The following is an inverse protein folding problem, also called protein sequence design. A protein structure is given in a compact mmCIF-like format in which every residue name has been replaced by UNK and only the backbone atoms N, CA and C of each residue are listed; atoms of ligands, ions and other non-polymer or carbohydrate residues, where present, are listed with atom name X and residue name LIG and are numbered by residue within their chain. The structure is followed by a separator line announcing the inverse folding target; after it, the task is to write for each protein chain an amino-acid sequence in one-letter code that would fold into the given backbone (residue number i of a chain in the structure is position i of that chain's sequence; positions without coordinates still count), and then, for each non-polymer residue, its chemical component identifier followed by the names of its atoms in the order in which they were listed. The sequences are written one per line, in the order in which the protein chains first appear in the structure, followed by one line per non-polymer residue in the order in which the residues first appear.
data_IF_362610966271
#
_entry.id   IF_362610966271
#
_cell.length_a   1.000
_cell.length_b   1.000
_cell.length_c   1.000
_cell.angle_alpha   90.00
_cell.angle_beta   90.00
_cell.angle_gamma   90.00
#
_symmetry.space_group_name_H-M   'P 1'
#
loop_
_entity.id
_entity.type
_entity.pdbx_description
1 polymer ?
#
# COMPACT_ATOMS: atom_id res chain seq x y z
N UNK A 1 -14.58 -28.36 12.91
CA UNK A 1 -13.26 -28.66 12.11
C UNK A 1 -12.86 -27.19 11.72
N UNK A 2 -11.78 -27.24 11.88
CA UNK A 2 -11.04 -25.80 11.46
C UNK A 2 -11.55 -24.65 10.23
N UNK A 3 -12.32 -25.29 9.70
CA UNK A 3 -13.14 -24.82 8.01
C UNK A 3 -14.59 -24.12 9.02
N UNK A 4 -15.16 -24.91 9.52
CA UNK A 4 -16.30 -24.13 10.74
C UNK A 4 -15.93 -22.66 11.25
N UNK A 5 -14.74 -22.47 11.44
CA UNK A 5 -14.25 -21.72 11.65
C UNK A 5 -13.52 -20.59 10.65
N UNK A 6 -13.19 -20.97 9.47
CA UNK A 6 -13.30 -19.63 8.56
C UNK A 6 -14.07 -18.78 8.22
N UNK A 7 -13.93 -17.88 7.92
CA UNK A 7 -15.24 -16.59 7.24
C UNK A 7 -15.63 -17.49 5.75
N UNK A 8 -16.90 -17.16 5.50
CA UNK A 8 -17.11 -16.68 4.39
C UNK A 8 -15.97 -17.23 3.00
N UNK A 9 -16.16 -17.54 2.04
CA UNK A 9 -14.62 -17.55 1.11
C UNK A 9 -13.03 -17.28 1.71
N UNK A 10 -12.51 -17.69 2.96
CA UNK A 10 -11.32 -18.02 3.90
C UNK A 10 -10.63 -18.86 3.04
N UNK A 11 -9.61 -19.34 2.60
CA UNK A 11 -9.00 -20.24 2.31
C UNK A 11 -7.37 -20.31 2.78
N UNK A 12 -7.27 -21.64 2.98
CA UNK A 12 -5.80 -21.83 3.35
C UNK A 12 -4.41 -21.90 2.06
N UNK A 13 -3.90 -20.72 2.12
CA UNK A 13 -2.82 -20.62 0.98
C UNK A 13 -1.37 -21.15 1.42
N UNK A 14 -1.19 -21.25 2.73
CA UNK A 14 0.29 -21.61 2.53
C UNK A 14 -0.08 -22.36 3.82
N UNK A 15 1.21 -23.54 4.18
CA UNK A 15 0.92 -24.50 5.24
C UNK A 15 2.38 -24.95 5.43
N UNK A 16 3.07 -24.51 6.33
CA UNK A 16 4.17 -24.80 7.29
C UNK A 16 4.23 -26.65 7.23
N UNK A 17 5.62 -26.97 7.63
CA UNK A 17 5.98 -28.27 7.86
C UNK A 17 5.46 -28.13 9.69
N UNK A 18 5.43 -29.46 10.13
CA UNK A 18 5.18 -29.91 11.77
C UNK A 18 6.42 -29.04 12.51
N UNK A 19 6.40 -28.13 13.16
CA UNK A 19 7.14 -27.35 13.97
C UNK A 19 6.62 -26.91 15.26
N UNK A 20 7.65 -26.94 16.23
CA UNK A 20 7.75 -26.73 17.68
C UNK A 20 7.18 -25.11 17.88
N UNK A 21 6.04 -24.86 18.63
CA UNK A 21 5.67 -23.70 19.05
C UNK A 21 5.48 -23.18 20.76
N UNK A 22 5.44 -22.46 21.26
CA UNK A 22 5.13 -22.15 22.44
C UNK A 22 3.45 -22.45 22.53
N UNK A 23 2.81 -22.95 21.57
CA UNK A 23 1.41 -23.57 21.89
C UNK A 23 1.09 -24.90 21.77
N UNK A 24 2.44 -25.60 21.36
CA UNK A 24 2.71 -27.50 21.22
C UNK A 24 3.11 -27.04 20.15
N UNK A 25 3.10 -28.75 19.24
CA UNK A 25 3.55 -29.03 18.00
C UNK A 25 2.19 -28.55 17.12
N UNK A 26 2.53 -28.59 15.69
CA UNK A 26 1.61 -28.13 14.54
C UNK A 26 1.87 -27.56 13.34
N UNK A 27 1.33 -27.42 12.76
CA UNK A 27 1.32 -26.40 10.97
C UNK A 27 0.93 -24.96 11.47
N UNK A 28 2.00 -24.03 11.04
CA UNK A 28 1.80 -23.29 10.82
C UNK A 28 0.31 -23.05 9.12
N UNK A 29 -0.77 -21.99 9.50
CA UNK A 29 -1.52 -22.18 7.90
C UNK A 29 -1.98 -20.60 7.94
N UNK A 30 -1.83 -20.10 6.77
CA UNK A 30 -2.32 -18.72 6.16
C UNK A 30 -3.40 -19.06 5.44
N UNK A 31 -3.81 -18.26 5.72
CA UNK A 31 -5.09 -17.37 4.77
C UNK A 31 -4.94 -16.53 4.25
N UNK A 32 -5.72 -15.25 3.60
CA UNK A 32 -5.65 -13.91 3.01
C UNK A 32 -5.73 -13.19 4.04
N UNK A 33 -6.32 -13.51 5.59
CA UNK A 33 -6.74 -12.94 6.55
C UNK A 33 -5.58 -12.59 8.34
N UNK A 34 -5.04 -14.18 7.95
CA UNK A 34 -4.61 -14.32 9.67
C UNK A 34 -3.93 -15.43 9.31
N UNK A 35 -3.12 -15.73 10.20
CA UNK A 35 -2.29 -17.30 10.54
C UNK A 35 -2.95 -17.70 12.05
N UNK A 36 -2.70 -19.55 11.65
CA UNK A 36 -3.55 -20.39 12.73
C UNK A 36 -2.26 -21.21 12.95
N UNK A 37 -2.56 -22.03 14.03
CA UNK A 37 -1.88 -22.91 14.53
C UNK A 37 -2.56 -24.05 14.15
N UNK A 38 -2.20 -25.04 13.36
CA UNK A 38 -2.91 -25.97 13.45
C UNK A 38 -2.53 -27.68 13.96
N UNK A 39 -3.14 -27.88 15.49
CA UNK A 39 -2.09 -28.48 16.45
C UNK A 39 -2.52 -29.62 16.56
N UNK A 40 -1.25 -30.93 16.36
CA UNK A 40 -1.42 -32.24 16.52
C UNK A 40 -2.07 -32.74 17.76
N UNK A 41 -3.41 -32.90 17.51
CA UNK A 41 -4.07 -34.06 18.94
C UNK A 41 -4.55 -33.59 20.07
N UNK A 42 -4.72 -32.19 19.68
CA UNK A 42 -5.29 -31.71 20.83
C UNK A 42 -7.07 -30.79 20.52
N UNK A 43 -7.82 -30.93 21.55
CA UNK A 43 -9.38 -29.81 21.15
C UNK A 43 -9.09 -28.11 21.91
N UNK A 44 -9.37 -27.62 20.72
CA UNK A 44 -10.25 -27.28 19.53
C UNK A 44 -9.23 -27.44 17.83
N UNK A 45 -8.07 -28.16 18.61
CA UNK A 45 -7.58 -28.36 17.21
C UNK A 45 -6.61 -27.30 16.09
N UNK A 46 -6.98 -26.31 17.26
CA UNK A 46 -5.96 -25.08 16.50
C UNK A 46 -6.11 -23.67 17.19
N UNK A 47 -5.67 -22.87 16.88
CA UNK A 47 -5.19 -21.84 17.43
C UNK A 47 -4.95 -20.38 16.60
N UNK A 48 -5.65 -19.42 17.16
CA UNK A 48 -5.34 -18.33 15.86
C UNK A 48 -4.34 -17.53 16.42
N UNK A 49 -3.58 -17.31 15.74
CA UNK A 49 -1.68 -16.86 15.99
C UNK A 49 -1.66 -15.08 16.06
N UNK A 50 -2.50 -14.64 14.81
CA UNK A 50 -2.52 -13.34 14.46
C UNK A 50 -3.61 -12.87 13.46
N UNK A 51 -4.77 -12.42 13.13
CA UNK A 51 -4.81 -11.49 11.87
C UNK A 51 -3.54 -10.38 11.62
N UNK A 52 -3.36 -10.38 10.14
CA UNK A 52 -2.40 -9.50 9.34
C UNK A 52 -2.67 -7.92 9.65
N UNK A 53 -3.74 -7.38 10.44
CA UNK A 53 -4.16 -6.29 10.74
C UNK A 53 -4.15 -5.95 11.89
N UNK A 54 -3.54 -6.93 12.91
CA UNK A 54 -3.12 -6.71 14.34
C UNK A 54 -1.94 -7.18 14.50
N UNK A 55 -0.63 -7.67 13.68
CA UNK A 55 0.26 -7.40 13.95
C UNK A 55 0.75 -6.38 14.29
N UNK A 56 1.95 -6.34 15.68
CA UNK A 56 2.60 -5.15 15.93
C UNK A 56 4.21 -5.47 15.86
N UNK A 57 4.64 -6.71 15.48
CA UNK A 57 5.76 -7.01 15.05
C UNK A 57 6.34 -8.58 14.69
N UNK A 58 7.09 -8.17 13.48
CA UNK A 58 7.26 -9.91 13.54
C UNK A 58 8.95 -9.87 13.55
N UNK A 59 9.79 -10.90 13.93
CA UNK A 59 10.87 -10.57 14.43
C UNK A 59 11.67 -12.51 13.41
N UNK A 60 12.36 -12.62 12.78
CA UNK A 60 13.32 -13.78 12.90
C UNK A 60 14.00 -14.07 13.95
N UNK A 61 14.56 -14.41 14.90
CA UNK A 61 15.22 -14.65 16.08
C UNK A 61 16.31 -16.09 15.88
N UNK A 62 17.02 -16.13 16.86
CA UNK A 62 17.65 -17.84 16.55
C UNK A 62 17.64 -17.80 18.86
N UNK A 63 16.74 -18.68 19.29
CA UNK A 63 16.34 -19.20 20.43
C UNK A 63 17.73 -20.57 20.62
N UNK A 64 17.98 -20.18 21.41
CA UNK A 64 19.15 -21.33 22.33
C UNK A 64 18.64 -22.07 23.11
N UNK A 65 18.82 -23.78 22.86
CA UNK A 65 18.85 -24.78 23.24
C UNK A 65 19.41 -25.84 23.46
N UNK A 66 20.05 -25.82 24.72
CA UNK A 66 21.79 -26.50 24.80
C UNK A 66 22.47 -26.16 24.09
N UNK A 67 23.12 -26.72 23.15
CA UNK A 67 24.23 -26.35 22.18
C UNK A 67 23.41 -26.22 20.90
N UNK A 68 22.16 -26.05 20.84
CA UNK A 68 21.41 -25.77 19.18
C UNK A 68 21.02 -24.12 19.63
N UNK A 69 21.60 -23.38 18.15
CA UNK A 69 20.95 -22.17 17.51
C UNK A 69 19.65 -22.80 17.08
N UNK A 70 18.44 -22.53 17.32
CA UNK A 70 16.92 -22.70 16.21
C UNK A 70 16.53 -21.46 15.74
N UNK A 71 16.57 -21.20 14.36
CA UNK A 71 15.81 -20.28 14.06
C UNK A 71 14.60 -20.51 14.59
N UNK A 72 13.76 -19.05 14.86
CA UNK A 72 12.76 -18.88 15.62
C UNK A 72 11.79 -17.87 14.75
N UNK A 73 10.69 -17.66 14.36
CA UNK A 73 10.10 -16.46 13.97
C UNK A 73 8.82 -16.44 15.70
N UNK A 74 9.27 -14.72 15.88
CA UNK A 74 8.31 -14.36 16.63
C UNK A 74 7.27 -13.39 16.38
N UNK A 75 6.23 -13.26 16.66
CA UNK A 75 5.08 -12.38 16.02
C UNK A 75 3.87 -12.06 17.28
N UNK A 76 4.44 -10.59 17.22
CA UNK A 76 3.89 -10.06 19.03
C UNK A 76 2.78 -9.41 18.21
N UNK A 77 1.30 -8.87 18.76
CA UNK A 77 0.21 -8.99 18.44
C UNK A 77 -0.21 -7.49 19.12
N UNK A 78 -0.80 -6.70 19.17
CA UNK A 78 -1.21 -5.25 19.57
C UNK A 78 -2.63 -5.92 20.89
N UNK A 79 -3.11 -6.75 20.75
CA UNK A 79 -4.26 -6.79 21.76
C UNK A 79 -3.45 -7.86 22.93
N UNK A 80 -2.38 -8.96 22.33
CA UNK A 80 -1.67 -10.05 23.59
C UNK A 80 -0.92 -9.23 23.72
N UNK A 81 -0.43 -9.62 25.25
CA UNK A 81 0.91 -9.25 26.08
C UNK A 81 2.06 -10.28 25.72
N UNK A 82 1.38 -11.93 25.43
CA UNK A 82 2.01 -12.94 24.88
C UNK A 82 2.77 -12.96 23.57
N UNK A 83 3.74 -13.06 22.93
CA UNK A 83 4.66 -13.33 21.99
C UNK A 83 4.52 -14.97 21.09
N UNK A 84 3.77 -14.91 20.08
CA UNK A 84 4.10 -16.48 19.19
C UNK A 84 5.06 -16.25 18.93
N UNK A 85 5.83 -17.39 19.15
CA UNK A 85 6.86 -18.26 18.77
C UNK A 85 7.16 -19.48 18.52
N UNK A 86 7.72 -19.48 17.18
CA UNK A 86 7.36 -21.43 15.72
C UNK A 86 9.18 -21.43 15.53
N UNK A 87 9.45 -22.49 16.00
CA UNK A 87 11.12 -22.35 15.54
C UNK A 87 11.01 -23.51 14.25
N UNK A 88 10.92 -22.40 13.38
CA UNK A 88 10.52 -22.80 12.00
C UNK A 88 11.88 -23.30 10.86
N UNK A 89 13.30 -23.49 11.87
CA UNK A 89 14.75 -24.70 11.38
C UNK A 89 14.91 -23.52 9.43
N UNK A 90 14.64 -23.95 8.85
CA UNK A 90 15.25 -23.71 7.39
C UNK A 90 13.60 -22.92 6.53
N UNK A 91 12.72 -22.89 7.15
CA UNK A 91 11.70 -22.42 6.58
C UNK A 91 11.44 -20.46 7.19
N UNK A 92 12.51 -20.52 8.37
CA UNK A 92 11.96 -19.16 9.32
C UNK A 92 12.24 -18.09 8.30
N UNK A 93 12.74 -17.98 7.55
CA UNK A 93 13.57 -16.69 7.25
C UNK A 93 12.28 -16.44 5.64
N UNK A 94 12.14 -17.51 4.98
CA UNK A 94 11.00 -17.22 3.90
C UNK A 94 9.42 -16.78 5.36
N UNK A 95 9.08 -17.76 6.30
CA UNK A 95 8.04 -17.33 6.83
C UNK A 95 7.76 -15.56 7.05
N UNK A 96 9.40 -15.38 7.67
CA UNK A 96 9.62 -14.21 8.35
C UNK A 96 9.28 -13.41 6.87
N UNK A 97 9.38 -13.40 5.67
CA UNK A 97 9.76 -12.51 4.76
C UNK A 97 7.79 -12.46 4.16
N UNK A 98 7.34 -13.70 3.93
CA UNK A 98 5.78 -13.52 3.87
C UNK A 98 4.70 -12.90 4.80
N UNK A 99 5.47 -13.29 6.25
CA UNK A 99 4.05 -12.64 7.08
C UNK A 99 4.47 -10.97 7.57
N UNK A 100 5.11 -10.52 7.39
CA UNK A 100 6.13 -9.06 6.62
C UNK A 100 4.99 -8.60 5.42
N UNK A 101 5.44 -9.15 4.18
CA UNK A 101 4.86 -8.61 3.18
C UNK A 101 3.06 -8.96 3.48
N UNK A 102 2.79 -9.63 4.17
CA UNK A 102 0.90 -9.54 3.73
C UNK A 102 0.67 -8.68 5.28
N UNK A 103 1.24 -8.22 6.02
CA UNK A 103 0.97 -7.53 7.12
C UNK A 103 1.15 -6.05 6.28
N UNK A 104 2.19 -5.62 5.69
CA UNK A 104 2.21 -4.48 4.79
C UNK A 104 0.83 -4.18 4.05
N UNK A 105 0.79 -4.96 3.30
CA UNK A 105 -0.30 -5.45 2.51
C UNK A 105 -1.39 -5.10 2.69
N UNK A 106 -2.28 -6.11 3.81
CA UNK A 106 -3.30 -5.27 5.03
C UNK A 106 -2.95 -4.09 5.17
N UNK A 107 -2.04 -3.55 5.60
CA UNK A 107 -1.63 -2.11 6.02
C UNK A 107 -2.32 -1.37 5.00
N UNK A 108 -1.55 -1.73 3.38
CA UNK A 108 -1.68 -0.56 2.37
C UNK A 108 -3.24 -0.43 2.06
N UNK A 109 -4.16 -2.01 2.23
CA UNK A 109 -5.00 -1.83 1.90
C UNK A 109 -6.35 -1.02 3.22
N UNK A 110 -6.11 -1.04 4.36
CA UNK A 110 -6.94 -0.51 5.59
C UNK A 110 -6.45 1.16 5.50
N UNK A 111 -5.41 1.36 4.77
CA UNK A 111 -4.84 3.04 4.78
C UNK A 111 -5.54 3.68 3.67
N UNK A 112 -5.51 2.94 1.92
CA UNK A 112 -6.39 3.32 0.68
C UNK A 112 -7.62 2.83 0.33
N UNK A 113 -8.10 2.23 1.67
CA UNK A 113 -9.53 1.73 1.41
C UNK A 113 -10.01 0.05 0.14
N UNK A 114 -8.71 0.14 -0.08
CA UNK A 114 -8.75 -0.89 -1.31
C UNK A 114 -8.33 -2.45 -0.94
N UNK A 115 -9.42 -3.65 -1.15
CA UNK A 115 -9.23 -4.98 -0.78
C UNK A 115 -8.05 -5.63 -1.72
N UNK A 116 -8.13 -5.05 -2.94
CA UNK A 116 -6.84 -5.40 -3.83
C UNK A 116 -4.88 -5.60 -3.74
N UNK A 117 -5.05 -4.25 -2.38
CA UNK A 117 -3.43 -4.67 -1.64
C UNK A 117 -3.77 -6.22 -1.28
N UNK A 118 -4.73 -6.61 -0.21
CA UNK A 118 -4.29 -8.20 0.03
C UNK A 118 -4.08 -9.04 -0.89
N UNK A 119 -4.88 -8.95 -1.90
CA UNK A 119 -4.60 -10.20 -2.89
C UNK A 119 -3.04 -9.80 -3.73
N UNK A 120 -2.91 -8.83 -3.80
CA UNK A 120 -1.45 -8.57 -4.54
C UNK A 120 -0.58 -9.10 -3.71
N UNK A 121 -0.60 -8.66 -2.18
CA UNK A 121 0.20 -9.48 -1.17
C UNK A 121 0.08 -10.64 -1.04
N UNK A 122 -0.94 -11.61 -1.08
CA UNK A 122 -1.19 -12.95 -1.13
C UNK A 122 0.09 -13.29 -2.54
N UNK A 123 -0.49 -12.77 -3.70
CA UNK A 123 0.21 -13.47 -4.78
C UNK A 123 1.56 -13.44 -4.41
N UNK A 124 2.31 -12.15 -4.39
CA UNK A 124 3.42 -12.26 -3.94
C UNK A 124 4.20 -13.10 -3.31
N UNK A 125 3.49 -13.37 -1.53
CA UNK A 125 3.65 -14.49 -0.69
C UNK A 125 4.49 -16.02 -1.51
N UNK A 126 3.18 -15.84 -2.42
CA UNK A 126 2.69 -17.50 -2.89
C UNK A 126 3.68 -18.08 -4.61
N UNK A 127 4.42 -16.30 -4.63
CA UNK A 127 5.40 -16.23 -5.92
C UNK A 127 6.77 -16.54 -4.99
N UNK A 128 6.89 -16.42 -3.75
CA UNK A 128 7.97 -16.09 -3.16
C UNK A 128 8.03 -17.87 -2.60
N UNK A 129 6.93 -18.31 -1.79
CA UNK A 129 7.50 -20.09 -1.63
C UNK A 129 7.47 -20.21 -2.95
N UNK A 130 6.99 -20.15 -4.10
CA UNK A 130 7.39 -21.35 -5.59
C UNK A 130 8.61 -20.55 -6.03
N UNK A 131 9.36 -19.36 -6.12
CA UNK A 131 10.68 -19.02 -5.92
C UNK A 131 11.75 -19.75 -5.40
N UNK A 132 11.40 -19.86 -3.50
CA UNK A 132 11.92 -20.77 -2.94
C UNK A 132 11.85 -22.58 -3.10
N UNK A 133 10.97 -22.89 -3.21
CA UNK A 133 10.94 -24.16 -3.81
C UNK A 133 11.83 -24.42 -5.18
N UNK A 134 11.52 -24.09 -6.06
CA UNK A 134 12.64 -23.84 -7.15
C UNK A 134 14.01 -23.84 -7.55
N UNK A 135 14.91 -22.88 -6.52
CA UNK A 135 16.21 -22.29 -6.91
C UNK A 135 17.14 -23.29 -5.72
N UNK A 136 16.11 -23.94 -4.81
CA UNK A 136 17.24 -24.58 -3.72
C UNK A 136 18.45 -24.50 -4.06
N UNK A 137 18.91 -23.37 -3.45
CA UNK A 137 20.20 -22.59 -3.58
C UNK A 137 20.49 -22.14 -2.17
N UNK A 138 21.50 -21.45 -1.61
CA UNK A 138 21.62 -20.59 -0.69
C UNK A 138 21.32 -19.02 -0.84
N UNK A 139 20.91 -18.98 -1.86
CA UNK A 139 20.36 -17.32 -2.43
C UNK A 139 19.19 -17.35 -1.93
N UNK A 140 18.77 -18.28 -2.17
CA UNK A 140 17.32 -18.43 -2.49
C UNK A 140 16.01 -17.61 -1.66
N UNK A 141 16.31 -17.06 -0.64
CA UNK A 141 15.50 -16.35 0.51
C UNK A 141 16.02 -14.83 -0.46
N UNK A 142 16.88 -14.22 -0.82
CA UNK A 142 17.68 -12.86 -1.37
C UNK A 142 16.82 -12.53 -3.16
N UNK A 143 16.64 -14.13 -3.55
CA UNK A 143 15.92 -13.84 -4.88
C UNK A 143 13.83 -13.72 -4.54
N UNK A 144 13.83 -14.28 -3.51
CA UNK A 144 12.54 -14.51 -3.24
C UNK A 144 12.14 -12.33 -2.31
N UNK A 145 13.23 -12.33 -1.66
CA UNK A 145 13.05 -10.48 -1.09
C UNK A 145 13.08 -10.04 -2.33
N UNK A 146 13.19 -10.05 -3.11
CA UNK A 146 12.70 -9.26 -4.52
C UNK A 146 11.40 -8.78 -4.61
N UNK A 147 10.61 -10.26 -3.96
CA UNK A 147 9.43 -9.94 -4.27
C UNK A 147 8.38 -9.48 -3.40
N UNK A 148 9.14 -9.00 -2.14
CA UNK A 148 8.52 -8.67 -1.27
C UNK A 148 8.27 -6.76 -1.21
N UNK A 149 7.57 -6.54 -2.03
CA UNK A 149 6.99 -5.14 -2.38
C UNK A 149 6.41 -4.27 -1.82
N UNK A 150 5.57 -4.86 -1.17
CA UNK A 150 4.34 -3.81 -0.03
C UNK A 150 5.62 -3.80 1.37
N UNK A 151 6.37 -4.84 1.90
CA UNK A 151 7.44 -4.59 2.97
C UNK A 151 8.13 -3.37 2.78
N UNK A 152 8.67 -3.32 1.44
CA UNK A 152 9.50 -2.39 0.59
C UNK A 152 9.40 -1.14 0.95
N UNK A 153 8.34 -1.15 0.08
CA UNK A 153 7.54 0.52 0.02
C UNK A 153 6.97 0.79 1.35
N UNK A 154 6.95 0.14 2.87
CA UNK A 154 6.47 0.78 3.72
C UNK A 154 8.22 0.97 4.45
N UNK A 155 9.49 0.47 4.02
CA UNK A 155 10.53 1.03 4.40
C UNK A 155 11.20 2.25 3.62
N UNK A 156 11.17 1.82 2.36
CA UNK A 156 11.20 3.18 1.84
C UNK A 156 10.31 4.29 2.00
N UNK A 157 10.99 5.57 2.19
CA UNK A 157 10.36 6.45 2.86
C UNK A 157 9.26 6.54 1.64
N UNK A 158 7.76 6.70 2.44
CA UNK A 158 6.61 7.23 1.30
C UNK A 158 7.12 8.43 0.66
N UNK A 159 6.44 8.25 -0.32
CA UNK A 159 6.49 9.59 -1.07
C UNK A 159 5.27 10.32 -0.51
N UNK A 160 6.00 11.17 0.62
CA UNK A 160 4.88 11.72 1.59
C UNK A 160 5.03 13.06 1.28
N UNK A 161 3.79 12.83 0.34
CA UNK A 161 3.27 14.10 -0.49
C UNK A 161 3.31 15.39 0.93
N UNK A 162 3.89 16.06 1.14
CA UNK A 162 3.72 16.98 1.80
C UNK A 162 2.76 17.84 2.57
N UNK A 163 2.18 17.97 3.78
CA UNK A 163 0.96 18.41 4.51
C UNK A 163 0.09 19.03 3.70
N UNK A 164 0.82 20.70 3.41
CA UNK A 164 0.30 21.78 2.28
C UNK A 164 -0.21 20.62 0.65
N UNK A 165 0.95 19.88 0.09
CA UNK A 165 0.50 19.11 -1.22
C UNK A 165 -0.59 18.54 -0.77
N UNK A 166 -0.94 18.03 0.25
CA UNK A 166 -1.82 16.87 0.87
C UNK A 166 -3.41 17.89 1.07
N UNK A 167 -3.37 19.00 1.84
CA UNK A 167 -4.50 20.16 1.56
C UNK A 167 -4.71 20.69 0.89
N UNK A 168 -3.59 21.00 -0.44
CA UNK A 168 -4.18 21.49 -1.07
C UNK A 168 -4.82 20.74 -2.55
N UNK A 169 -4.37 19.33 -2.36
CA UNK A 169 -5.05 18.76 -3.54
C UNK A 169 -6.59 17.84 -3.04
N UNK A 170 -7.18 18.56 -1.54
CA UNK A 170 -8.05 18.36 -1.01
C UNK A 170 -9.74 20.00 -1.88
N UNK A 171 -8.70 20.26 -2.13
CA UNK A 171 -9.35 21.74 -2.79
C UNK A 171 -9.94 21.19 -4.65
N UNK A 172 -11.05 20.57 -4.37
CA UNK A 172 -11.63 20.05 -6.17
C UNK A 172 -11.78 21.06 -7.21
N UNK A 173 -11.57 21.81 -8.05
CA UNK A 173 -11.77 22.91 -8.97
C UNK A 173 -12.56 22.31 -10.06
N UNK A 174 -14.00 22.78 -10.18
CA UNK A 174 -14.53 22.45 -11.66
C UNK A 174 -14.44 23.48 -12.72
N UNK A 175 -13.55 23.24 -13.71
CA UNK A 175 -13.20 24.59 -14.53
C UNK A 175 -14.52 24.46 -15.47
N UNK A 176 -15.78 23.23 -15.72
CA UNK A 176 -16.91 23.71 -15.70
C UNK A 176 -17.88 23.81 -15.12
N UNK A 177 -17.31 24.75 -14.05
CA UNK A 177 -18.32 24.94 -13.23
C UNK A 177 -19.72 26.32 -13.62
N UNK A 178 -21.05 25.85 -14.28
CA UNK A 178 -21.63 26.80 -14.58
C UNK A 178 -22.15 26.71 -16.26
N UNK A 179 -21.01 25.44 -16.71
CA UNK A 179 -21.44 25.06 -17.85
C UNK A 179 -22.60 23.79 -18.01
N UNK A 180 -23.90 23.95 -19.40
CA UNK A 180 -24.59 22.56 -19.63
C UNK A 180 -23.57 21.51 -19.84
N UNK A 181 -22.28 20.96 -19.72
CA UNK A 181 -21.81 20.05 -20.30
C UNK A 181 -20.31 20.04 -19.68
N UNK A 182 -19.52 19.11 -19.23
CA UNK A 182 -18.59 19.34 -19.20
C UNK A 182 -17.83 19.41 -20.35
N UNK A 183 -16.58 20.16 -20.13
CA UNK A 183 -15.69 21.15 -21.04
C UNK A 183 -14.06 20.40 -20.85
N UNK A 184 -13.62 20.16 -22.21
CA UNK A 184 -12.31 19.36 -21.90
C UNK A 184 -11.14 20.87 -21.83
N UNK A 185 -10.13 20.44 -20.69
CA UNK A 185 -9.39 21.50 -20.21
C UNK A 185 -8.19 21.39 -21.55
N UNK A 186 -8.25 22.15 -22.53
CA UNK A 186 -6.89 21.98 -23.34
C UNK A 186 -5.64 22.52 -22.90
N UNK A 187 -5.62 24.23 -21.98
CA UNK A 187 -4.46 24.31 -21.29
C UNK A 187 -5.04 24.49 -19.72
N UNK A 188 -3.55 24.47 -19.17
CA UNK A 188 -3.53 24.59 -17.57
C UNK A 188 -2.34 25.55 -17.61
N UNK A 189 -3.06 27.02 -17.03
CA UNK A 189 -1.36 28.09 -16.88
C UNK A 189 -1.37 28.46 -15.13
N UNK A 190 -0.22 28.49 -14.40
CA UNK A 190 -0.74 28.59 -13.17
C UNK A 190 0.83 29.95 -13.08
N UNK A 191 0.18 30.80 -13.35
CA UNK A 191 0.93 32.30 -12.83
C UNK A 191 0.96 32.82 -11.35
N UNK A 192 2.00 32.48 -10.66
CA UNK A 192 2.59 32.83 -9.13
C UNK A 192 2.61 34.01 -8.88
N UNK A 193 1.68 34.06 -7.67
CA UNK A 193 1.71 36.02 -7.22
C UNK A 193 2.74 36.30 -6.20
N UNK A 194 3.03 37.23 -5.97
CA UNK A 194 3.48 38.00 -5.00
C UNK A 194 2.86 38.03 -3.18
N UNK A 195 3.43 37.53 -2.65
CA UNK A 195 2.69 36.78 -0.89
C UNK A 195 2.90 38.15 0.00
N UNK A 196 3.97 39.76 -0.38
CA UNK A 196 3.90 40.86 0.27
C UNK A 196 2.49 41.17 0.43
N UNK A 197 2.79 40.88 2.04
CA UNK A 197 1.08 42.20 2.62
C UNK A 197 1.30 43.26 2.49
N UNK A 198 2.19 44.07 1.90
CA UNK A 198 2.65 45.03 1.99
C UNK A 198 2.24 46.27 0.79
N UNK A 199 2.07 45.16 -0.26
CA UNK A 199 1.54 45.78 -1.42
C UNK A 199 0.34 45.54 -2.17
N UNK A 200 -0.83 46.71 -1.92
CA UNK A 200 -2.70 46.13 -1.62
C UNK A 200 -2.60 46.18 -3.55
N UNK A 201 -1.82 45.42 -4.41
CA UNK A 201 -2.11 45.74 -5.70
C UNK A 201 -2.98 44.38 -5.80
N UNK A 202 -4.28 44.54 -6.53
CA UNK A 202 -5.34 43.64 -6.82
C UNK A 202 -5.20 42.67 -7.64
N UNK A 203 -4.19 42.83 -8.14
CA UNK A 203 -3.23 41.71 -9.77
C UNK A 203 -2.07 40.87 -9.11
N UNK A 204 -1.82 40.97 -7.49
CA UNK A 204 -0.65 40.47 -7.08
C UNK A 204 -1.52 39.17 -6.44
N UNK A 205 -2.21 38.32 -7.02
CA UNK A 205 -2.37 37.23 -6.13
C UNK A 205 -1.97 36.14 -6.88
N UNK A 206 -1.97 34.70 -6.63
CA UNK A 206 -1.79 33.42 -7.87
C UNK A 206 -2.90 33.40 -8.02
N UNK A 207 -2.68 33.07 -9.65
CA UNK A 207 -3.85 32.44 -10.47
C UNK A 207 -3.85 31.28 -11.10
N UNK A 208 -5.09 30.68 -11.59
CA UNK A 208 -5.14 29.34 -12.27
C UNK A 208 -5.67 29.85 -13.47
N UNK A 209 -5.30 29.62 -14.66
CA UNK A 209 -5.69 29.81 -16.03
C UNK A 209 -6.25 28.17 -16.46
N UNK A 210 -7.61 27.85 -16.54
CA UNK A 210 -7.81 27.11 -17.24
C UNK A 210 -8.41 27.61 -18.72
N UNK A 211 -7.53 27.34 -20.07
CA UNK A 211 -8.34 27.56 -20.88
C UNK A 211 -9.21 25.97 -21.37
N UNK A 212 -10.48 26.05 -22.05
CA UNK A 212 -11.14 25.09 -22.07
C UNK A 212 -11.20 25.37 -23.92
N UNK A 213 -12.32 24.47 -23.92
CA UNK A 213 -12.93 24.01 -25.51
C UNK A 213 -13.17 25.11 -25.99
N UNK A 214 -13.61 25.41 -27.36
CA UNK A 214 -14.14 26.46 -27.97
C UNK A 214 -13.32 27.88 -27.36
N UNK A 215 -12.16 28.02 -26.76
CA UNK A 215 -11.19 29.28 -26.73
C UNK A 215 -12.28 29.85 -25.54
N UNK A 216 -12.66 29.24 -24.27
CA UNK A 216 -13.34 29.63 -23.27
C UNK A 216 -12.52 29.52 -22.17
N UNK A 217 -11.74 30.43 -21.65
CA UNK A 217 -11.13 30.78 -20.03
C UNK A 217 -11.62 31.24 -19.11
N UNK A 218 -11.47 30.02 -18.03
CA UNK A 218 -11.53 30.52 -16.76
C UNK A 218 -10.51 30.83 -16.01
N UNK A 219 -10.25 31.79 -15.03
CA UNK A 219 -9.58 32.16 -13.83
C UNK A 219 -9.91 31.65 -12.57
N UNK A 220 -8.88 31.05 -11.65
CA UNK A 220 -9.42 30.65 -10.16
C UNK A 220 -8.04 31.55 -10.02
N UNK A 221 -8.81 31.92 -8.49
CA UNK A 221 -7.60 32.67 -7.33
C UNK A 221 -7.20 31.06 -6.86
N UNK A 222 -5.96 31.41 -7.02
CA UNK A 222 -4.89 30.02 -6.26
C UNK A 222 -4.66 29.51 -5.37
N UNK A 223 -5.22 31.28 -4.59
CA UNK A 223 -5.11 30.86 -2.85
C UNK A 223 -6.79 30.55 -2.14
N UNK A 224 -7.41 30.93 -2.73
CA UNK A 224 -8.63 30.27 -2.43
C UNK A 224 -9.35 29.65 -2.82
N UNK A 225 -8.69 29.43 -4.43
CA UNK A 225 -9.58 28.16 -5.03
C UNK A 225 -10.99 28.50 -6.05
N UNK A 226 -11.09 30.06 -5.49
CA UNK A 226 -12.62 30.23 -5.88
C UNK A 226 -12.30 31.19 -7.36
N UNK A 227 -13.79 31.53 -8.29
CA UNK A 227 -13.53 31.64 -9.64
C UNK A 227 -13.72 33.40 -9.48
N UNK A 228 -12.45 33.81 -9.71
CA UNK A 228 -12.09 35.08 -10.01
C UNK A 228 -12.65 35.92 -10.89
N UNK A 229 -13.26 35.52 -12.17
CA UNK A 229 -13.96 35.75 -13.60
C UNK A 229 -14.49 34.30 -14.03
N UNK A 230 -15.85 34.68 -14.49
CA UNK A 230 -16.46 33.97 -15.17
C UNK A 230 -16.26 33.53 -16.31
N UNK A 231 -15.63 32.42 -17.55
CA UNK A 231 -15.72 32.48 -18.50
C UNK A 231 -15.88 33.62 -19.57
N UNK A 232 -14.82 34.05 -19.80
CA UNK A 232 -14.75 34.92 -21.21
C UNK A 232 -14.02 34.33 -22.69
N UNK A 233 -14.95 34.53 -23.42
CA UNK A 233 -14.78 33.68 -24.47
C UNK A 233 -13.54 34.78 -25.78
N UNK A 234 -12.29 34.08 -25.83
CA UNK A 234 -10.80 35.10 -26.37
C UNK A 234 -10.38 34.64 -27.95
N UNK A 235 -12.06 34.20 -28.24
CA UNK A 235 -11.87 33.93 -29.75
C UNK A 235 -11.60 31.87 -30.05
N UNK A 236 -11.69 31.86 -31.38
CA UNK A 236 -11.79 30.17 -31.60
C UNK A 236 -10.81 29.60 -31.91
N UNK A 237 -9.04 30.38 -32.57
CA UNK A 237 -8.53 30.27 -33.11
C UNK A 237 -7.68 29.47 -32.24
N UNK A 238 -7.38 28.41 -32.91
CA UNK A 238 -6.36 26.90 -32.49
C UNK A 238 -4.95 27.16 -32.77
N UNK A 239 -4.20 27.49 -32.31
CA UNK A 239 -2.82 27.01 -32.98
C UNK A 239 -3.01 25.70 -33.02
N UNK A 240 -2.60 25.29 -34.63
CA UNK A 240 -1.82 23.79 -35.02
C UNK A 240 -0.45 23.64 -35.12
N UNK A 241 -0.26 22.91 -34.06
CA UNK A 241 0.97 22.69 -34.40
C UNK A 241 1.70 22.02 -35.36
N UNK A 242 2.15 22.67 -36.38
CA UNK A 242 2.73 21.95 -37.62
C UNK A 242 4.13 20.76 -37.00
N UNK A 243 3.65 19.59 -36.89
CA UNK A 243 4.39 18.52 -36.96
C UNK A 243 4.97 18.01 -38.44
N UNK A 244 5.95 19.24 -39.09
CA UNK A 244 6.69 19.02 -40.49
C UNK A 244 7.40 17.52 -39.82
N UNK A 245 7.08 16.35 -40.63
CA UNK A 245 7.72 15.48 -40.65
C UNK A 245 9.48 15.65 -41.28
N UNK A 246 10.29 15.58 -40.52
CA UNK A 246 11.52 15.86 -40.93
C UNK A 246 12.28 14.45 -41.72
N UNK A 247 12.53 14.99 -42.82
CA UNK A 247 13.28 14.16 -44.03
C UNK A 247 14.69 13.72 -43.65
#
# INVERSE_FOLDING_TARGET
MVVEKLDKNECVYKLSCSVKTNHGVGKIAMTQKRLFLLTEGGRPGYVEIATFRNIEEVKSTTVAFLLLRIPTLRIKTISRKEVFEANLKTECDLWHLMVKEMWAGKKMADEHKDPQYIQQALTNVLLMDAVVGALQSSKTIYAASKLSYFDKMKNEVPMMVPKTTSETLKHKINPSAGETFPQAVEVLLYTPGQLDPSEKQEDARPKLWCALNEGKVVVFDASTWSIQQHCFKMGSSKLVSDASPGI
#
